data_IF_315547825651
#
_entry.id   IF_315547825651
#
_cell.length_a   1.000
_cell.length_b   1.000
_cell.length_c   1.000
_cell.angle_alpha   90.00
_cell.angle_beta   90.00
_cell.angle_gamma   90.00
#
_symmetry.space_group_name_H-M   'P 1'
#
loop_
_entity.id
_entity.type
_entity.pdbx_description
1 polymer ?
#
# COMPACT_ATOMS: atom_id res chain seq x y z
N UNK A 1 -23.39 18.26 13.09
CA UNK A 1 -22.80 16.58 11.86
C UNK A 1 -23.33 16.96 10.71
N UNK A 2 -23.03 16.31 9.93
CA UNK A 2 -23.36 16.47 8.21
C UNK A 2 -24.22 15.50 8.14
N UNK A 3 -25.37 15.65 6.97
CA UNK A 3 -26.24 14.49 6.75
C UNK A 3 -25.58 13.03 6.19
N UNK A 4 -24.99 13.00 5.42
CA UNK A 4 -24.97 11.57 4.32
C UNK A 4 -23.23 11.85 4.10
N UNK A 5 -22.56 10.99 3.94
CA UNK A 5 -21.23 10.15 3.06
C UNK A 5 -21.53 9.20 2.55
N UNK A 6 -20.86 9.35 0.89
CA UNK A 6 -21.06 8.09 0.23
C UNK A 6 -18.97 7.64 -0.19
N UNK A 7 -19.00 6.55 0.27
CA UNK A 7 -17.89 6.00 -0.08
C UNK A 7 -17.65 5.09 -1.08
N UNK A 8 -17.18 5.17 -2.16
CA UNK A 8 -16.97 4.47 -3.32
C UNK A 8 -16.03 3.03 -3.28
N UNK A 9 -16.20 1.81 -3.33
CA UNK A 9 -15.54 1.03 -2.91
C UNK A 9 -15.47 0.34 -1.79
N UNK A 10 -15.69 -1.00 -1.60
CA UNK A 10 -15.49 -1.70 -0.02
C UNK A 10 -14.35 -2.15 0.38
N UNK A 11 -13.38 -2.14 -0.22
CA UNK A 11 -11.81 -2.30 0.25
C UNK A 11 -11.35 -1.91 1.46
N UNK A 12 -10.21 -2.30 1.73
CA UNK A 12 -9.28 -1.61 3.10
C UNK A 12 -9.77 0.47 3.10
N UNK A 13 -9.13 0.62 1.70
CA UNK A 13 -9.32 2.02 1.86
C UNK A 13 -10.65 2.62 2.05
N UNK A 14 -11.58 2.06 1.66
CA UNK A 14 -13.06 2.15 1.31
C UNK A 14 -13.76 2.37 2.73
N UNK A 15 -13.58 0.89 3.41
CA UNK A 15 -13.49 0.84 5.04
C UNK A 15 -13.07 1.98 5.81
N UNK A 16 -11.40 2.35 6.12
CA UNK A 16 -10.95 2.56 6.44
C UNK A 16 -11.34 4.47 6.48
N UNK A 17 -11.87 4.53 5.31
CA UNK A 17 -12.50 6.12 4.61
C UNK A 17 -14.20 6.45 5.15
N UNK A 18 -14.52 5.52 5.55
CA UNK A 18 -15.66 5.08 6.00
C UNK A 18 -16.45 5.29 7.59
N UNK A 19 -14.92 4.38 7.83
CA UNK A 19 -14.44 5.17 9.42
C UNK A 19 -14.02 6.49 9.90
N UNK A 20 -13.26 6.45 9.36
CA UNK A 20 -13.10 8.79 9.13
C UNK A 20 -14.34 9.10 9.23
N UNK A 21 -15.66 9.11 8.32
CA UNK A 21 -16.56 9.58 8.27
C UNK A 21 -17.74 9.26 9.00
N UNK A 22 -17.43 8.32 9.80
CA UNK A 22 -18.26 8.05 10.82
C UNK A 22 -18.75 8.74 12.37
N UNK A 23 -17.94 9.54 12.04
CA UNK A 23 -17.64 10.26 13.44
C UNK A 23 -17.98 11.74 13.12
N UNK A 24 -18.45 12.24 12.05
CA UNK A 24 -18.95 13.47 11.40
C UNK A 24 -20.41 13.26 10.98
N UNK A 25 -20.52 12.15 10.18
CA UNK A 25 -22.18 11.97 9.85
C UNK A 25 -23.31 11.49 9.96
N UNK A 26 -23.89 11.84 9.54
CA UNK A 26 -25.36 10.72 10.20
C UNK A 26 -25.36 9.39 9.49
N UNK A 27 -25.47 9.34 8.66
CA UNK A 27 -25.08 8.48 7.21
C UNK A 27 -23.91 8.19 6.86
N UNK A 28 -23.28 7.21 6.42
CA UNK A 28 -22.04 6.95 5.48
C UNK A 28 -22.35 5.13 4.96
N UNK A 29 -22.54 5.61 3.52
CA UNK A 29 -23.04 4.45 2.18
C UNK A 29 -22.01 3.89 2.19
N UNK A 30 -21.67 2.59 1.93
CA UNK A 30 -20.05 2.09 1.33
C UNK A 30 -21.06 1.43 -0.23
N UNK A 31 -20.54 2.36 -1.35
CA UNK A 31 -21.10 1.42 -2.61
C UNK A 31 -19.82 0.39 -2.91
N UNK A 32 -20.14 -0.73 -3.44
CA UNK A 32 -19.18 -1.87 -3.48
C UNK A 32 -19.86 -2.55 -4.79
N UNK A 33 -19.11 -2.68 -5.48
CA UNK A 33 -19.36 -3.31 -7.41
C UNK A 33 -19.55 -5.09 -6.88
N UNK A 34 -18.58 -5.02 -5.75
CA UNK A 34 -18.50 -6.78 -5.62
C UNK A 34 -19.55 -6.75 -4.55
N UNK A 35 -20.12 -8.52 -4.47
CA UNK A 35 -21.02 -9.14 -3.56
C UNK A 35 -20.22 -9.69 -2.48
N UNK A 36 -21.28 -9.17 -1.55
CA UNK A 36 -20.82 -9.13 0.26
C UNK A 36 -19.89 -10.32 0.31
N UNK A 37 -19.08 -9.80 1.12
CA UNK A 37 -17.80 -10.79 1.39
C UNK A 37 -18.09 -11.16 2.68
N UNK A 38 -17.90 -12.76 2.79
CA UNK A 38 -18.51 -13.76 3.66
C UNK A 38 -16.74 -14.12 4.54
N UNK A 39 -16.24 -13.73 4.61
CA UNK A 39 -14.56 -14.08 4.90
C UNK A 39 -13.95 -15.04 4.69
N UNK A 40 -14.52 -16.14 3.68
CA UNK A 40 -14.10 -17.29 3.82
C UNK A 40 -12.80 -17.81 2.98
N UNK A 41 -13.31 -16.70 1.63
CA UNK A 41 -12.25 -17.20 0.58
C UNK A 41 -11.99 -16.07 -0.02
N UNK A 42 -10.69 -15.40 -0.73
CA UNK A 42 -10.24 -14.59 -1.56
C UNK A 42 -11.45 -13.51 -2.33
N UNK A 43 -11.22 -12.22 -2.40
CA UNK A 43 -12.22 -11.34 -3.04
C UNK A 43 -12.05 -11.80 -4.66
N UNK A 44 -13.13 -11.93 -5.13
CA UNK A 44 -13.01 -12.18 -6.20
C UNK A 44 -12.50 -11.02 -7.09
N UNK A 45 -13.03 -10.11 -7.04
CA UNK A 45 -12.44 -8.19 -7.66
C UNK A 45 -11.20 -7.79 -7.03
N UNK A 46 -10.40 -8.99 -6.18
CA UNK A 46 -9.24 -8.17 -5.89
C UNK A 46 -7.96 -8.97 -5.90
N UNK A 47 -7.68 -9.42 -6.61
CA UNK A 47 -6.92 -10.44 -7.24
C UNK A 47 -5.48 -10.30 -6.19
N UNK A 48 -5.30 -8.93 -5.73
CA UNK A 48 -4.14 -8.73 -5.42
C UNK A 48 -3.85 -9.53 -3.79
N UNK A 49 -5.04 -9.85 -3.24
CA UNK A 49 -5.19 -10.60 -2.06
C UNK A 49 -4.43 -11.52 -1.65
N UNK A 50 -4.18 -12.32 -3.04
CA UNK A 50 -3.79 -13.43 -3.05
C UNK A 50 -2.11 -13.28 -2.26
N UNK A 51 -1.30 -11.54 -2.67
CA UNK A 51 -0.14 -11.71 -2.21
C UNK A 51 0.02 -11.02 -0.93
N UNK A 52 1.33 -11.17 -0.39
CA UNK A 52 1.77 -10.55 0.47
C UNK A 52 1.09 -8.71 0.57
N UNK A 53 1.01 -8.51 2.12
CA UNK A 53 0.94 -6.89 2.15
C UNK A 53 1.52 -6.93 3.15
N UNK A 54 3.10 -6.06 3.51
CA UNK A 54 3.23 -5.35 4.63
C UNK A 54 2.42 -4.13 4.95
N UNK A 55 2.03 -4.69 6.37
CA UNK A 55 1.19 -3.23 7.48
C UNK A 55 2.70 -2.24 8.06
N UNK A 56 2.79 -1.36 7.05
CA UNK A 56 3.64 -0.35 7.37
C UNK A 56 3.39 0.30 8.80
N UNK A 57 4.53 0.14 9.94
CA UNK A 57 4.48 0.42 11.72
C UNK A 57 3.57 2.66 11.37
N UNK A 58 3.56 3.06 9.80
CA UNK A 58 2.76 4.63 10.00
C UNK A 58 1.56 4.25 9.74
N UNK A 59 1.33 2.88 9.09
CA UNK A 59 -0.17 2.35 8.63
C UNK A 59 -0.72 1.89 9.50
N UNK A 60 -0.13 1.26 10.50
CA UNK A 60 -0.42 0.43 11.74
C UNK A 60 -0.93 1.75 12.57
N UNK A 61 -0.43 2.34 12.68
CA UNK A 61 -0.10 3.65 13.88
C UNK A 61 -1.39 4.00 13.37
N UNK A 62 -1.96 4.47 11.72
CA UNK A 62 -3.14 5.31 11.08
C UNK A 62 -4.42 4.31 11.89
N UNK A 63 -4.32 3.13 11.31
CA UNK A 63 -5.89 1.83 11.94
C UNK A 63 -5.53 2.20 13.35
N UNK A 64 -4.63 1.84 14.24
CA UNK A 64 -4.98 2.32 15.49
C UNK A 64 -5.60 3.39 16.39
N UNK A 65 -5.14 4.51 15.36
CA UNK A 65 -5.95 5.60 15.79
C UNK A 65 -7.52 5.96 14.80
N UNK A 66 -7.72 5.30 14.59
CA UNK A 66 -9.13 5.17 13.19
C UNK A 66 -10.02 4.07 14.07
N UNK A 67 -9.31 2.87 14.52
CA UNK A 67 -10.15 2.03 15.75
C UNK A 67 -9.33 1.61 16.74
N UNK A 68 -9.20 2.37 17.78
CA UNK A 68 -8.58 2.25 18.92
C UNK A 68 -8.71 0.41 19.57
N UNK A 69 -7.34 0.15 20.00
CA UNK A 69 -7.25 -1.41 20.14
C UNK A 69 -7.20 -2.47 19.08
N UNK A 70 -7.67 -1.91 18.13
CA UNK A 70 -7.27 -2.87 16.65
C UNK A 70 -6.00 -3.65 17.08
N UNK A 71 -5.08 -3.51 17.21
CA UNK A 71 -3.68 -3.59 17.36
C UNK A 71 -3.83 -4.90 17.95
N UNK A 72 -4.21 -4.98 19.29
CA UNK A 72 -4.31 -6.14 20.21
C UNK A 72 -5.31 -7.06 19.70
N UNK A 73 -6.47 -6.90 18.58
CA UNK A 73 -7.52 -7.47 18.46
C UNK A 73 -6.96 -8.50 17.65
N UNK A 74 -6.46 -7.71 16.48
CA UNK A 74 -5.66 -8.27 15.55
C UNK A 74 -4.31 -9.49 16.19
N UNK A 75 -3.55 -8.97 17.08
CA UNK A 75 -2.85 -10.22 17.79
C UNK A 75 -3.80 -11.10 18.64
N UNK A 76 -4.20 -10.68 19.26
CA UNK A 76 -5.54 -12.29 19.48
C UNK A 76 -6.36 -13.22 18.52
N UNK A 77 -6.13 -12.24 17.54
CA UNK A 77 -6.61 -13.68 16.22
C UNK A 77 -5.11 -14.24 15.50
N UNK A 78 -4.07 -14.31 15.81
CA UNK A 78 -3.20 -14.76 14.76
C UNK A 78 -2.25 -13.93 14.32
N UNK A 79 -2.14 -12.45 14.29
CA UNK A 79 -1.51 -11.68 13.73
C UNK A 79 0.24 -11.73 14.39
N UNK A 80 1.21 -11.63 13.95
CA UNK A 80 2.60 -12.07 14.29
C UNK A 80 3.17 -10.99 14.82
N UNK A 81 3.35 -10.37 15.94
CA UNK A 81 4.32 -9.27 16.10
C UNK A 81 5.78 -10.01 16.01
N UNK A 82 6.60 -8.77 15.32
CA UNK A 82 8.04 -9.03 15.32
C UNK A 82 8.63 -7.86 15.76
N UNK A 83 9.89 -7.82 15.77
CA UNK A 83 10.96 -7.06 15.52
C UNK A 83 11.44 -6.65 14.14
N UNK A 84 11.43 -5.55 13.57
CA UNK A 84 11.71 -5.39 12.24
C UNK A 84 13.15 -5.93 12.04
N UNK A 85 14.42 -5.23 13.21
CA UNK A 85 15.35 -5.40 12.67
C UNK A 85 15.98 -6.45 12.97
N UNK A 86 15.58 -6.88 13.84
CA UNK A 86 16.17 -8.37 14.37
C UNK A 86 15.49 -9.72 13.73
N UNK A 87 13.96 -9.29 13.66
CA UNK A 87 13.53 -10.64 12.93
C UNK A 87 13.48 -11.06 11.28
N UNK A 88 13.82 -9.79 10.05
CA UNK A 88 13.82 -9.72 8.82
C UNK A 88 15.23 -10.10 8.55
N UNK A 89 15.52 -11.03 7.80
CA UNK A 89 16.57 -11.30 6.96
C UNK A 89 16.50 -10.42 5.72
N UNK A 90 17.51 -9.43 5.77
CA UNK A 90 17.55 -8.26 4.66
C UNK A 90 18.53 -8.60 3.89
N UNK A 91 18.48 -8.97 2.82
CA UNK A 91 19.45 -9.23 1.62
C UNK A 91 19.56 -8.48 0.82
N UNK A 92 20.77 -7.18 0.61
CA UNK A 92 20.24 -6.14 -0.67
C UNK A 92 21.75 -5.30 -1.06
N UNK A 93 22.25 -5.20 -2.06
CA UNK A 93 23.49 -4.96 -2.63
C UNK A 93 24.20 -5.95 -2.17
N UNK A 94 24.00 -7.45 -2.56
CA UNK A 94 24.72 -8.42 -2.14
C UNK A 94 25.30 -8.40 -0.50
N UNK A 95 24.94 -7.52 0.28
CA UNK A 95 25.04 -7.82 1.79
C UNK A 95 23.77 -8.00 2.42
N UNK A 96 24.02 -9.24 3.27
CA UNK A 96 23.10 -9.20 4.40
C UNK A 96 22.92 -8.00 5.63
N UNK A 97 21.86 -7.35 5.77
CA UNK A 97 21.93 -6.88 6.99
C UNK A 97 21.97 -7.55 8.58
N UNK A 98 23.09 -6.76 9.38
CA UNK A 98 22.97 -7.85 10.59
C UNK A 98 22.00 -7.15 11.51
N UNK A 99 21.37 -8.65 12.15
CA UNK A 99 20.06 -8.38 13.05
C UNK A 99 20.65 -7.50 14.09
N UNK A 100 19.76 -6.95 15.15
CA UNK A 100 19.45 -6.00 16.36
C UNK A 100 18.08 -5.84 17.11
N UNK A 101 18.28 -6.17 17.96
CA UNK A 101 17.17 -4.93 19.08
C UNK A 101 16.92 -4.21 18.97
N UNK A 102 15.88 -3.44 17.81
CA UNK A 102 15.14 -2.36 17.45
C UNK A 102 14.12 -1.98 18.54
N UNK A 103 13.59 -0.61 17.89
CA UNK A 103 12.14 -0.22 18.54
C UNK A 103 11.52 -0.27 17.70
N UNK A 104 11.36 -0.46 16.53
CA UNK A 104 9.93 -0.98 15.59
C UNK A 104 9.63 -2.16 15.67
N UNK A 105 8.53 -2.43 16.18
CA UNK A 105 8.01 -3.22 16.56
C UNK A 105 6.17 -3.48 15.39
N UNK A 106 6.26 -4.77 14.70
CA UNK A 106 5.18 -4.22 13.66
C UNK A 106 4.54 -5.54 14.27
N UNK A 107 3.11 -5.58 13.68
CA UNK A 107 2.45 -6.90 13.22
C UNK A 107 2.00 -7.21 11.97
N UNK A 108 1.87 -8.52 11.30
CA UNK A 108 2.23 -8.94 10.24
C UNK A 108 0.76 -10.18 10.40
N UNK A 109 0.47 -10.05 9.17
CA UNK A 109 -0.63 -11.04 8.77
C UNK A 109 -1.05 -11.13 7.70
N UNK A 110 -1.69 -12.03 7.00
CA UNK A 110 -2.44 -12.12 5.49
C UNK A 110 -3.43 -10.73 5.22
N UNK A 111 -3.74 -10.50 4.19
CA UNK A 111 -4.31 -9.11 3.86
C UNK A 111 -6.19 -9.69 4.26
N UNK A 112 -5.76 -11.19 4.07
CA UNK A 112 -7.39 -11.07 4.31
C UNK A 112 -7.75 -11.18 5.91
N UNK A 113 -6.81 -11.71 6.69
CA UNK A 113 -6.86 -11.48 7.89
C UNK A 113 -7.55 -10.23 8.78
N UNK A 114 -6.65 -8.97 7.95
CA UNK A 114 -6.45 -7.29 8.23
C UNK A 114 -7.87 -7.44 7.72
N UNK A 115 -8.15 -7.45 6.26
CA UNK A 115 -9.35 -6.70 5.79
C UNK A 115 -10.60 -7.25 6.70
N UNK A 116 -10.70 -9.09 6.62
CA UNK A 116 -11.40 -9.33 7.49
C UNK A 116 -12.14 -8.51 8.45
N UNK A 117 -10.71 -8.50 9.83
CA UNK A 117 -11.33 -7.48 11.14
C UNK A 117 -11.32 -6.03 10.91
N UNK A 118 -10.96 -5.61 9.94
CA UNK A 118 -11.38 -4.11 9.70
C UNK A 118 -12.98 -4.34 9.49
N UNK A 119 -13.52 -5.02 8.13
CA UNK A 119 -15.22 -5.44 8.07
C UNK A 119 -15.67 -6.04 9.42
N UNK A 120 -15.29 -6.43 10.28
CA UNK A 120 -15.82 -6.60 11.59
C UNK A 120 -16.34 -5.92 12.52
N UNK A 121 -14.80 -4.94 12.30
CA UNK A 121 -15.75 -3.59 13.42
C UNK A 121 -16.29 -2.65 12.20
N UNK A 122 -16.22 -2.33 11.04
CA UNK A 122 -17.23 -1.69 10.50
C UNK A 122 -18.47 -2.25 10.74
N UNK A 123 -19.28 -3.26 10.08
CA UNK A 123 -20.06 -3.93 10.75
C UNK A 123 -21.03 -3.73 11.69
N UNK A 124 -20.30 -3.19 12.80
CA UNK A 124 -20.70 -2.62 14.37
C UNK A 124 -20.64 -1.24 14.36
N UNK A 125 -20.25 -0.73 13.57
CA UNK A 125 -20.45 0.93 13.34
C UNK A 125 -21.85 1.26 12.70
N UNK A 126 -22.81 1.46 13.59
CA UNK A 126 -24.96 1.48 13.11
C UNK A 126 -25.11 3.26 12.33
N UNK A 127 -24.20 3.76 12.16
CA UNK A 127 -24.53 4.79 10.96
C UNK A 127 -23.59 4.46 9.73
N UNK A 128 -22.76 3.41 9.18
CA UNK A 128 -22.61 2.97 8.24
C UNK A 128 -22.94 1.37 7.80
N UNK A 129 -23.72 2.19 6.55
CA UNK A 129 -24.29 0.89 5.56
C UNK A 129 -23.61 0.49 4.52
N UNK A 130 -23.53 -0.91 3.51
CA UNK A 130 -23.28 -1.05 2.48
C UNK A 130 -24.32 -1.37 1.80
N UNK A 131 -23.66 -0.71 0.50
CA UNK A 131 -24.76 -1.49 -0.71
C UNK A 131 -23.82 -2.41 -1.60
N UNK A 132 -23.94 -3.52 -1.41
CA UNK A 132 -22.65 -4.40 -2.61
C UNK A 132 -23.80 -4.48 -3.94
N UNK A 133 -23.09 -5.25 -4.88
CA UNK A 133 -23.75 -5.29 -6.46
C UNK A 133 -23.90 -4.21 -6.90
N UNK A 134 -23.17 -3.14 -6.13
CA UNK A 134 -24.22 -1.64 -6.47
C UNK A 134 -22.77 -1.15 -7.37
N UNK A 135 -22.62 -0.58 -9.01
CA UNK A 135 -21.83 0.46 -9.61
C UNK A 135 -21.76 1.67 -9.58
N UNK A 136 -21.40 2.80 -9.23
CA UNK A 136 -21.04 3.99 -9.05
C UNK A 136 -20.71 3.64 -10.58
N UNK A 137 -21.67 4.65 -11.59
CA UNK A 137 -21.49 5.25 -13.13
C UNK A 137 -21.32 6.69 -13.07
N UNK A 138 -21.76 7.21 -12.50
CA UNK A 138 -21.16 8.95 -12.65
C UNK A 138 -21.30 9.61 -11.22
N UNK A 139 -20.82 11.06 -11.51
CA UNK A 139 -21.25 11.87 -10.40
C UNK A 139 -22.35 12.98 -10.45
N UNK A 140 -23.22 13.35 -9.41
CA UNK A 140 -24.15 14.24 -9.22
C UNK A 140 -23.65 15.25 -8.75
N UNK A 141 -23.11 16.39 -10.11
CA UNK A 141 -22.73 17.71 -9.90
C UNK A 141 -23.08 18.72 -9.76
N UNK A 142 -23.50 19.99 -9.26
CA UNK A 142 -24.27 21.36 -9.41
C UNK A 142 -23.35 21.88 -10.20
N UNK A 143 -23.52 22.18 -11.20
CA UNK A 143 -22.48 22.78 -12.36
C UNK A 143 -22.62 24.40 -11.78
N UNK A 144 -23.39 25.18 -11.15
CA UNK A 144 -24.04 26.57 -10.70
C UNK A 144 -22.56 26.87 -9.85
N UNK A 145 -22.37 26.00 -8.69
CA UNK A 145 -21.72 26.09 -7.73
C UNK A 145 -20.73 25.01 -7.40
N UNK A 146 -20.07 24.71 -8.28
CA UNK A 146 -19.08 23.34 -8.94
C UNK A 146 -18.95 22.22 -7.74
N UNK A 147 -20.08 21.81 -7.14
CA UNK A 147 -20.22 20.82 -5.89
C UNK A 147 -20.57 19.56 -6.46
N UNK A 148 -20.18 18.63 -6.06
CA UNK A 148 -20.78 17.05 -6.03
C UNK A 148 -21.84 16.80 -4.94
N UNK A 149 -22.71 16.60 -5.34
CA UNK A 149 -24.01 16.09 -4.49
C UNK A 149 -24.27 14.94 -4.59
N UNK A 150 -23.55 14.31 -5.03
CA UNK A 150 -23.58 11.97 -4.75
C UNK A 150 -23.17 11.89 -5.95
N UNK A 151 -23.93 10.49 -5.96
CA UNK A 151 -23.50 9.95 -7.39
C UNK A 151 -24.69 8.92 -8.13
N UNK A 152 -24.55 8.71 -9.17
CA UNK A 152 -25.21 7.88 -10.19
C UNK A 152 -24.84 6.08 -9.66
N UNK A 153 -25.88 5.56 -9.40
CA UNK A 153 -25.63 4.11 -8.98
C UNK A 153 -26.31 3.20 -9.50
N UNK A 154 -25.81 2.03 -10.25
CA UNK A 154 -26.90 0.83 -10.45
C UNK A 154 -26.67 -0.28 -10.10
N UNK A 155 -27.84 -1.11 -9.32
CA UNK A 155 -27.55 -2.30 -9.32
C UNK A 155 -27.23 -3.42 -10.18
N UNK A 156 -26.40 -4.45 -9.73
CA UNK A 156 -26.04 -4.74 -10.97
C UNK A 156 -26.40 -6.31 -10.89
N UNK A 157 -27.60 -6.55 -10.38
CA UNK A 157 -28.30 -7.29 -10.40
C UNK A 157 -29.71 -7.01 -11.07
N UNK A 158 -30.39 -6.28 -10.37
CA UNK A 158 -31.56 -5.80 -11.44
C UNK A 158 -31.71 -4.80 -12.50
N UNK A 159 -30.15 -4.40 -12.64
CA UNK A 159 -30.24 -3.39 -13.49
C UNK A 159 -30.37 -1.70 -12.97
N UNK A 160 -31.14 -1.83 -12.13
CA UNK A 160 -31.95 -0.39 -12.00
C UNK A 160 -31.30 0.57 -11.72
N UNK A 161 -30.86 1.40 -11.77
CA UNK A 161 -30.66 2.89 -12.05
C UNK A 161 -31.26 4.00 -10.84
N UNK A 162 -30.33 4.47 -9.40
CA UNK A 162 -30.85 5.36 -8.38
C UNK A 162 -29.43 6.51 -8.45
N UNK A 163 -30.14 7.73 -8.24
CA UNK A 163 -29.49 8.40 -7.60
C UNK A 163 -28.92 8.92 -6.25
N UNK A 164 -27.75 8.87 -5.66
CA UNK A 164 -28.18 8.98 -3.87
C UNK A 164 -27.30 10.35 -3.63
N UNK A 165 -27.78 10.90 -2.99
CA UNK A 165 -27.51 12.33 -2.84
C UNK A 165 -26.69 12.70 -1.60
N UNK A 166 -25.30 13.13 -1.44
CA UNK A 166 -24.59 13.04 0.10
C UNK A 166 -23.73 14.31 -0.18
N UNK A 167 -23.26 14.70 1.09
CA UNK A 167 -22.92 16.20 1.37
C UNK A 167 -21.27 15.85 0.72
N UNK A 168 -20.82 14.81 0.78
CA UNK A 168 -19.54 14.51 0.12
C UNK A 168 -19.22 12.88 -0.26
N UNK A 169 -18.49 12.96 -1.25
CA UNK A 169 -18.41 11.28 -1.96
C UNK A 169 -17.06 11.15 -2.03
N UNK A 170 -16.53 10.35 -1.30
CA UNK A 170 -15.08 9.91 -1.32
C UNK A 170 -14.66 8.37 -1.85
N UNK A 171 -14.02 9.03 -3.29
CA UNK A 171 -13.84 7.04 -4.32
C UNK A 171 -12.52 6.74 -3.85
N UNK A 172 -12.43 5.70 -3.43
CA UNK A 172 -11.42 4.85 -3.09
C UNK A 172 -11.73 3.15 -3.54
N UNK A 173 -12.33 3.45 -5.16
CA UNK A 173 -12.42 2.05 -5.91
C UNK A 173 -11.11 1.82 -6.64
N UNK A 174 -10.07 1.95 -6.11
CA UNK A 174 -8.64 1.82 -6.82
C UNK A 174 -8.09 2.32 -7.74
N UNK A 175 -7.43 1.35 -8.48
CA UNK A 175 -6.54 1.63 -9.77
C UNK A 175 -7.42 1.65 -10.96
N UNK A 176 -8.68 1.16 -10.82
CA UNK A 176 -9.99 1.02 -11.65
C UNK A 176 -10.91 2.67 -11.46
N UNK A 177 -10.51 3.43 -10.83
CA UNK A 177 -11.16 4.51 -10.63
C UNK A 177 -11.58 4.95 -11.65
N UNK A 178 -12.74 5.81 -12.07
CA UNK A 178 -13.24 6.40 -13.21
C UNK A 178 -13.58 7.85 -11.98
N UNK A 179 -12.72 8.71 -11.23
CA UNK A 179 -13.12 9.91 -11.36
C UNK A 179 -12.61 10.63 -12.29
N UNK A 180 -11.16 10.46 -13.14
CA UNK A 180 -10.92 11.30 -13.84
C UNK A 180 -11.49 11.55 -14.71
N UNK A 181 -12.28 10.52 -15.12
CA UNK A 181 -13.20 10.36 -16.51
C UNK A 181 -14.49 10.89 -16.69
N UNK A 182 -14.79 10.80 -14.94
CA UNK A 182 -16.16 11.82 -14.55
C UNK A 182 -15.74 13.93 -14.73
N UNK A 183 -14.50 13.48 -14.01
CA UNK A 183 -13.79 15.35 -14.02
C UNK A 183 -13.95 15.68 -15.32
N UNK A 184 -13.35 15.03 -16.56
CA UNK A 184 -13.55 15.41 -17.69
C UNK A 184 -14.35 15.93 -18.37
N UNK A 185 -15.62 15.34 -18.05
CA UNK A 185 -17.09 15.62 -18.23
C UNK A 185 -17.56 16.77 -17.82
N UNK A 186 -16.48 17.54 -16.63
CA UNK A 186 -16.95 18.80 -16.61
C UNK A 186 -15.77 19.72 -16.82
N UNK A 187 -14.93 19.36 -17.62
CA UNK A 187 -13.65 20.33 -18.25
C UNK A 187 -12.67 20.51 -17.04
N UNK A 188 -12.78 19.22 -16.04
CA UNK A 188 -11.49 19.39 -15.35
C UNK A 188 -10.35 18.41 -15.41
N UNK A 189 -9.32 18.52 -15.66
CA UNK A 189 -8.37 18.01 -15.83
C UNK A 189 -7.46 17.84 -14.89
N UNK A 190 -6.93 16.42 -14.57
CA UNK A 190 -5.77 15.98 -13.38
C UNK A 190 -4.55 15.55 -14.41
N UNK A 191 -3.69 15.89 -14.01
CA UNK A 191 -2.31 14.72 -14.31
C UNK A 191 -1.97 14.02 -13.11
N UNK A 192 -1.58 12.87 -14.57
CA UNK A 192 -1.10 11.61 -14.00
C UNK A 192 0.32 11.99 -14.40
N UNK A 193 1.07 11.28 -13.06
CA UNK A 193 2.50 11.23 -13.23
C UNK A 193 2.44 9.32 -13.68
N UNK A 194 2.35 8.78 -14.43
CA UNK A 194 2.67 7.34 -15.32
C UNK A 194 4.34 6.80 -14.95
N UNK A 195 4.74 5.90 -14.25
CA UNK A 195 6.00 5.75 -14.29
C UNK A 195 5.89 3.65 -14.72
N UNK A 196 6.49 3.70 -15.62
CA UNK A 196 6.56 2.20 -16.10
C UNK A 196 7.42 1.38 -15.32
N UNK A 197 6.73 0.13 -15.14
CA UNK A 197 7.41 -0.86 -13.87
C UNK A 197 7.89 -2.30 -14.69
N UNK A 198 6.73 -2.68 -15.70
CA UNK A 198 6.72 -3.79 -15.85
C UNK A 198 6.56 -5.01 -14.77
N UNK A 199 6.23 -4.77 -13.52
CA UNK A 199 6.56 -5.38 -12.69
C UNK A 199 5.88 -6.88 -12.46
N UNK A 200 6.08 -7.91 -12.22
CA UNK A 200 5.49 -9.17 -11.31
C UNK A 200 5.80 -9.55 -10.43
N UNK A 201 4.64 -10.07 -9.92
CA UNK A 201 4.85 -10.93 -8.51
C UNK A 201 4.37 -12.75 -8.73
N UNK A 202 4.63 -13.26 -8.61
CA UNK A 202 4.29 -14.74 -8.11
C UNK A 202 4.42 -15.28 -6.79
N UNK A 203 3.67 -15.46 -6.60
CA UNK A 203 2.92 -15.87 -5.08
C UNK A 203 2.67 -17.46 -4.69
N UNK A 204 3.03 -17.73 -4.08
CA UNK A 204 2.46 -19.51 -3.64
C UNK A 204 2.68 -19.39 -1.73
N UNK A 205 1.81 -20.37 -1.72
CA UNK A 205 1.52 -20.36 -0.05
C UNK A 205 2.08 -21.63 0.46
N UNK A 206 2.73 -21.55 1.39
CA UNK A 206 3.75 -22.95 2.18
C UNK A 206 3.38 -22.89 3.65
N UNK A 207 3.78 -24.12 4.03
CA UNK A 207 3.50 -24.89 5.78
C UNK A 207 4.95 -25.56 5.41
N UNK A 208 5.37 -25.14 6.46
CA UNK A 208 6.64 -25.67 7.28
C UNK A 208 6.05 -27.41 7.71
N UNK A 209 7.27 -28.55 7.21
CA UNK A 209 7.32 -29.63 7.40
C UNK A 209 6.87 -29.45 9.12
N UNK A 210 6.92 -30.67 10.10
CA UNK A 210 6.65 -30.95 10.91
C UNK A 210 8.22 -31.03 11.90
N UNK A 211 8.26 -30.05 12.28
CA UNK A 211 9.29 -30.00 13.44
C UNK A 211 10.40 -29.16 12.90
N UNK A 212 10.05 -28.67 11.46
CA UNK A 212 10.99 -27.35 10.48
C UNK A 212 11.08 -25.95 11.46
N UNK A 213 11.58 -25.02 11.76
CA UNK A 213 11.63 -23.80 12.33
C UNK A 213 12.30 -22.94 11.35
N UNK A 214 12.01 -21.87 10.73
CA UNK A 214 12.28 -20.71 10.25
C UNK A 214 13.65 -19.85 11.66
N UNK A 215 14.76 -19.57 11.73
CA UNK A 215 15.39 -18.67 12.30
C UNK A 215 15.51 -16.94 12.29
N UNK A 216 14.12 -16.73 10.98
CA UNK A 216 13.49 -15.40 11.24
C UNK A 216 11.84 -15.52 10.50
N UNK A 217 11.27 -14.48 11.20
CA UNK A 217 9.79 -14.16 10.64
C UNK A 217 9.57 -14.07 9.44
N UNK A 218 10.89 -13.43 8.58
CA UNK A 218 10.95 -12.97 7.47
C UNK A 218 12.12 -12.90 6.45
N UNK A 219 12.28 -12.80 5.43
CA UNK A 219 13.38 -13.34 4.53
C UNK A 219 13.13 -12.18 3.01
N UNK A 220 13.50 -11.29 2.90
CA UNK A 220 13.96 -10.43 2.01
C UNK A 220 14.99 -10.31 1.32
N UNK A 221 15.03 -10.36 -0.22
CA UNK A 221 15.91 -10.42 -1.02
C UNK A 221 15.73 -8.97 -1.45
N UNK A 222 15.98 -7.58 -1.86
CA UNK A 222 15.53 -6.56 -2.77
C UNK A 222 15.87 -6.68 -3.82
N UNK A 223 15.35 -6.50 -4.96
CA UNK A 223 16.09 -6.03 -6.49
C UNK A 223 17.20 -5.09 -5.77
N UNK A 224 18.09 -4.92 -6.95
CA UNK A 224 19.56 -4.47 -6.63
C UNK A 224 20.29 -4.06 -8.12
N UNK A 225 19.33 -3.00 -8.55
CA UNK A 225 19.70 -3.22 -10.32
C UNK A 225 21.54 -2.02 -10.14
N UNK A 226 21.92 -2.47 -11.18
CA UNK A 226 21.60 -3.28 -12.49
C UNK A 226 22.07 -4.92 -12.63
N UNK A 227 22.35 -5.38 -11.52
CA UNK A 227 23.17 -6.77 -10.95
C UNK A 227 22.00 -7.69 -10.72
N UNK A 228 21.21 -7.42 -10.09
CA UNK A 228 20.12 -8.22 -9.80
C UNK A 228 18.86 -8.01 -9.79
N UNK A 229 17.83 -7.90 -11.03
CA UNK A 229 16.38 -7.68 -11.39
C UNK A 229 15.33 -8.26 -10.37
N UNK A 230 15.54 -9.01 -9.97
CA UNK A 230 14.89 -10.28 -8.81
C UNK A 230 14.49 -9.67 -7.72
N UNK A 231 13.74 -9.56 -6.91
CA UNK A 231 13.05 -9.90 -5.96
C UNK A 231 12.46 -11.26 -4.91
N UNK A 232 12.76 -11.77 -3.78
CA UNK A 232 11.99 -12.54 -3.01
C UNK A 232 11.43 -11.98 -1.58
N UNK A 233 10.50 -12.41 -1.29
CA UNK A 233 10.23 -11.97 0.43
C UNK A 233 9.43 -13.71 0.51
N UNK A 234 9.92 -14.00 1.44
CA UNK A 234 9.12 -15.00 2.50
C UNK A 234 8.85 -14.47 3.53
N UNK A 235 6.95 -14.08 3.91
CA UNK A 235 6.67 -13.81 4.81
C UNK A 235 5.81 -14.80 5.38
N UNK A 236 6.26 -14.90 7.17
CA UNK A 236 5.64 -15.74 7.86
C UNK A 236 3.82 -14.79 7.77
N UNK A 237 3.07 -15.64 7.89
CA UNK A 237 1.49 -15.07 8.62
C UNK A 237 0.92 -16.00 9.39
N UNK A 238 -0.28 -15.68 9.85
CA UNK A 238 -0.97 -17.08 10.91
C UNK A 238 -1.27 -17.96 10.41
N UNK A 239 -1.28 -19.17 11.31
CA UNK A 239 -1.61 -20.46 10.79
C UNK A 239 -0.30 -21.25 10.51
N UNK A 240 1.28 -20.10 10.96
CA UNK A 240 2.19 -20.97 10.60
C UNK A 240 2.68 -20.86 9.08
N UNK A 241 1.76 -20.32 8.18
CA UNK A 241 1.76 -20.47 6.72
C UNK A 241 2.33 -19.24 6.31
N UNK A 242 2.92 -19.41 4.86
CA UNK A 242 4.15 -18.87 4.74
C UNK A 242 4.01 -17.87 2.99
N UNK A 243 3.59 -16.81 2.77
CA UNK A 243 4.00 -16.79 1.21
C UNK A 243 5.28 -16.55 1.08
N UNK A 244 5.56 -17.08 -0.60
CA UNK A 244 7.02 -17.06 -0.97
C UNK A 244 6.29 -16.44 -2.00
N UNK A 245 7.01 -15.28 -2.37
CA UNK A 245 7.20 -14.18 -2.81
C UNK A 245 7.81 -13.67 -4.25
N UNK A 246 7.92 -14.33 -5.31
CA UNK A 246 9.18 -13.83 -6.80
C UNK A 246 8.52 -12.68 -7.24
N UNK A 247 9.54 -11.42 -7.40
CA UNK A 247 9.39 -10.26 -8.18
C UNK A 247 10.46 -9.94 -9.10
N UNK A 248 9.82 -9.35 -10.37
CA UNK A 248 10.85 -9.18 -11.40
C UNK A 248 10.22 -7.94 -12.02
N UNK A 249 10.91 -7.20 -12.72
CA UNK A 249 11.03 -6.00 -13.68
C UNK A 249 11.62 -6.05 -14.91
N UNK A 250 10.97 -5.11 -15.60
CA UNK A 250 11.16 -4.87 -17.18
C UNK A 250 10.44 -6.32 -17.74
N UNK A 251 9.42 -6.94 -17.40
CA UNK A 251 9.18 -7.58 -18.07
C UNK A 251 10.02 -8.98 -18.28
N UNK A 252 10.59 -8.83 -17.18
CA UNK A 252 10.80 -10.45 -17.25
C UNK A 252 10.43 -11.48 -17.17
N UNK A 253 10.87 -12.63 -17.25
CA UNK A 253 9.58 -13.97 -17.46
C UNK A 253 9.21 -14.15 -15.66
N UNK A 254 7.74 -14.05 -15.30
CA UNK A 254 7.15 -14.46 -14.51
C UNK A 254 6.97 -16.23 -14.50
N UNK A 255 7.84 -17.00 -13.47
CA UNK A 255 7.41 -18.51 -12.96
C UNK A 255 5.91 -18.66 -12.80
N UNK A 256 5.36 -19.80 -13.59
CA UNK A 256 3.77 -19.73 -13.74
C UNK A 256 3.58 -21.59 -13.06
N UNK A 257 4.71 -22.94 -13.62
CA UNK A 257 4.43 -23.81 -13.30
C UNK A 257 5.54 -23.93 -11.82
N UNK A 258 5.22 -25.46 -11.38
CA UNK A 258 6.03 -25.75 -10.04
C UNK A 258 7.18 -25.89 -10.31
N UNK A 259 7.80 -26.49 -11.78
CA UNK A 259 9.10 -26.53 -12.22
C UNK A 259 9.84 -25.11 -12.26
N UNK A 260 9.06 -24.23 -13.04
CA UNK A 260 9.89 -22.82 -13.10
C UNK A 260 9.57 -22.12 -11.62
N UNK A 261 8.66 -22.54 -10.88
CA UNK A 261 9.04 -21.91 -9.64
C UNK A 261 10.15 -22.03 -8.65
N UNK A 262 10.21 -23.61 -9.04
CA UNK A 262 11.95 -24.22 -8.38
C UNK A 262 12.91 -23.58 -8.94
N UNK A 263 12.86 -23.87 -10.26
CA UNK A 263 14.15 -23.14 -11.03
C UNK A 263 14.42 -22.00 -10.59
N UNK A 264 13.57 -20.77 -10.53
CA UNK A 264 13.52 -19.55 -10.31
C UNK A 264 14.35 -19.29 -9.25
N UNK A 265 13.98 -20.31 -7.73
CA UNK A 265 14.49 -19.87 -6.22
C UNK A 265 16.06 -20.50 -6.67
N UNK A 266 16.40 -21.82 -7.62
CA UNK A 266 17.67 -21.96 -7.52
C UNK A 266 18.48 -21.24 -8.32
N UNK A 267 17.70 -20.12 -8.87
CA UNK A 267 18.61 -19.41 -9.98
C UNK A 267 19.15 -18.08 -8.99
N UNK A 268 18.29 -17.68 -7.96
CA UNK A 268 18.72 -16.49 -7.43
C UNK A 268 20.00 -16.56 -6.29
N UNK A 269 20.75 -15.68 -6.38
CA UNK A 269 21.75 -15.09 -5.98
C UNK A 269 21.85 -15.49 -4.28
N UNK A 270 21.24 -16.01 -3.76
CA UNK A 270 20.85 -16.59 -2.37
C UNK A 270 20.45 -17.96 -2.07
N UNK A 271 20.90 -18.94 -1.75
CA UNK A 271 20.84 -19.95 -1.10
C UNK A 271 19.17 -20.56 -0.09
N UNK A 272 19.16 -19.67 0.77
CA UNK A 272 17.74 -19.58 1.53
C UNK A 272 16.80 -19.41 1.35
N UNK A 273 16.27 -19.40 0.26
CA UNK A 273 15.07 -19.47 -0.65
C UNK A 273 14.81 -20.94 -0.65
N UNK A 274 15.98 -21.53 -1.38
CA UNK A 274 16.11 -23.46 -1.72
C UNK A 274 15.87 -23.93 -0.48
N UNK A 275 16.79 -23.59 0.46
CA UNK A 275 16.74 -24.11 1.84
C UNK A 275 15.22 -24.07 2.31
N UNK A 276 14.52 -23.00 2.27
CA UNK A 276 13.13 -22.77 3.05
C UNK A 276 12.20 -24.06 2.08
N UNK A 277 12.14 -24.17 1.09
CA UNK A 277 11.70 -24.62 -0.16
C UNK A 277 11.81 -26.41 0.12
N UNK A 278 12.86 -26.18 0.46
CA UNK A 278 13.01 -27.97 0.74
C UNK A 278 12.50 -28.08 2.06
N UNK A 279 11.91 -27.58 2.70
CA UNK A 279 11.79 -27.91 4.50
C UNK A 279 9.97 -27.35 4.39
N UNK A 280 9.11 -27.13 3.65
CA UNK A 280 7.99 -26.74 3.23
C UNK A 280 7.12 -27.35 2.20
N UNK A 281 6.07 -27.25 2.50
CA UNK A 281 4.90 -27.77 1.54
C UNK A 281 4.67 -27.22 1.02
N UNK A 282 4.31 -27.15 -0.45
CA UNK A 282 2.74 -26.05 -0.73
C UNK A 282 1.69 -26.03 -1.03
N UNK A 283 1.01 -25.47 -0.19
CA UNK A 283 -0.63 -25.35 0.51
C UNK A 283 -1.34 -24.64 -0.78
N UNK A 284 -0.56 -23.79 -1.65
CA UNK A 284 -1.73 -23.47 -2.82
C UNK A 284 -1.67 -23.64 -3.99
N UNK A 285 -2.00 -23.07 -5.36
CA UNK A 285 -1.60 -22.86 -6.45
C UNK A 285 -1.07 -21.38 -6.72
N UNK A 286 0.44 -21.68 -7.81
CA UNK A 286 0.74 -20.32 -7.75
C UNK A 286 -0.23 -19.47 -8.76
N UNK A 287 -0.15 -17.83 -7.77
CA UNK A 287 -1.25 -17.31 -8.33
C UNK A 287 0.58 -15.90 -8.79
N UNK A 288 -0.24 -15.31 -10.51
CA UNK A 288 0.81 -14.08 -11.14
C UNK A 288 -0.12 -12.83 -11.26
N UNK A 289 0.60 -12.11 -11.14
CA UNK A 289 -0.11 -10.65 -10.86
C UNK A 289 1.05 -9.76 -11.53
N UNK A 290 0.61 -9.05 -13.09
CA UNK A 290 1.47 -8.03 -13.34
C UNK A 290 1.12 -6.83 -13.60
N UNK A 291 1.97 -5.58 -13.17
CA UNK A 291 1.64 -4.26 -12.77
C UNK A 291 2.88 -3.39 -13.92
N UNK A 292 1.70 -3.14 -15.26
CA UNK A 292 2.95 -2.27 -16.11
C UNK A 292 3.66 -0.96 -15.64
N UNK A 293 2.59 -0.14 -14.57
CA UNK A 293 2.52 1.10 -14.26
C UNK A 293 2.29 1.67 -12.75
N UNK A 294 2.94 1.97 -12.00
CA UNK A 294 2.93 3.16 -10.69
C UNK A 294 2.40 4.48 -11.49
N UNK A 295 1.10 5.05 -10.73
CA UNK A 295 0.51 5.81 -10.91
C UNK A 295 0.08 7.10 -10.28
N UNK A 296 0.48 8.28 -9.95
CA UNK A 296 0.01 9.07 -9.07
C UNK A 296 -0.90 10.16 -9.88
N UNK A 297 -1.99 10.50 -9.38
CA UNK A 297 -2.40 11.46 -9.75
C UNK A 297 -2.87 12.98 -8.97
N UNK A 298 -2.62 13.79 -9.38
CA UNK A 298 -1.77 15.12 -8.90
C UNK A 298 -3.42 15.95 -8.82
N UNK A 299 -4.27 15.69 -7.98
CA UNK A 299 -5.20 16.47 -7.59
C UNK A 299 -4.96 17.76 -6.74
N UNK A 300 -4.13 17.55 -5.84
CA UNK A 300 -3.03 18.55 -5.34
C UNK A 300 -2.88 19.87 -6.19
N UNK A 301 -2.63 19.31 -7.77
CA UNK A 301 -2.13 20.90 -8.42
C UNK A 301 -3.87 21.61 -9.48
N UNK A 302 -4.66 20.77 -9.33
CA UNK A 302 -5.80 21.71 -9.41
C UNK A 302 -6.23 22.59 -8.60
N UNK A 303 -6.52 23.66 -9.53
CA UNK A 303 -7.48 24.99 -8.86
C UNK A 303 -8.55 24.76 -8.42
N UNK A 304 -9.40 24.09 -9.50
CA UNK A 304 -11.09 24.44 -9.37
C UNK A 304 -11.80 22.41 -9.42
N UNK A 305 -10.71 21.77 -8.74
CA UNK A 305 -11.42 20.69 -8.42
C UNK A 305 -12.97 20.99 -7.78
N UNK A 306 -14.12 20.16 -7.81
CA UNK A 306 -15.50 20.22 -6.87
C UNK A 306 -15.33 20.11 -5.74
N UNK A 307 -16.13 21.07 -4.83
CA UNK A 307 -16.77 21.07 -3.62
C UNK A 307 -16.75 19.37 -3.76
N UNK A 308 -16.87 18.89 -2.15
CA UNK A 308 -17.80 17.63 -1.88
C UNK A 308 -17.04 16.39 -2.41
N UNK A 309 -15.61 16.22 -3.88
CA UNK A 309 -14.69 14.75 -4.11
C UNK A 309 -13.64 14.94 -3.47
N UNK A 310 -13.60 13.90 -3.01
CA UNK A 310 -12.17 13.22 -2.26
C UNK A 310 -11.83 11.63 -2.93
N UNK A 311 -10.99 11.34 -3.43
CA UNK A 311 -9.89 10.51 -3.45
C UNK A 311 -8.87 9.59 -3.00
N UNK A 312 -9.05 8.70 -2.81
CA UNK A 312 -7.88 8.18 -1.95
C UNK A 312 -7.59 6.50 -2.65
N UNK A 313 -6.35 6.29 -1.72
CA UNK A 313 -5.53 4.69 -2.16
C UNK A 313 -5.40 4.78 -3.36
N UNK A 314 -5.21 3.82 -3.99
CA UNK A 314 -4.76 3.45 -5.41
C UNK A 314 -5.50 4.10 -6.39
N UNK A 315 -6.80 4.64 -5.99
CA UNK A 315 -7.69 5.69 -7.07
C UNK A 315 -6.74 6.51 -6.76
N UNK A 316 -5.90 7.21 -5.47
CA UNK A 316 -5.16 8.87 -5.77
C UNK A 316 -3.40 8.45 -6.47
N UNK A 317 -2.93 7.00 -5.82
CA UNK A 317 -1.78 6.69 -6.33
C UNK A 317 -1.72 5.33 -6.06
N UNK A 318 -1.27 4.77 -7.18
CA UNK A 318 -1.03 3.68 -7.12
C UNK A 318 0.97 3.14 -6.87
N UNK A 319 1.33 3.01 -6.05
CA UNK A 319 2.65 2.52 -5.65
C UNK A 319 3.51 0.81 -6.20
N UNK A 320 4.25 0.85 -6.48
CA UNK A 320 4.94 -0.12 -6.79
C UNK A 320 4.58 -0.80 -5.46
N UNK A 321 4.34 -1.86 -5.37
CA UNK A 321 3.79 -3.11 -4.51
C UNK A 321 5.01 -3.87 -4.04
N UNK A 322 6.00 -3.60 -4.07
CA UNK A 322 7.47 -4.55 -3.36
C UNK A 322 7.62 -3.62 -2.93
N UNK A 323 7.57 -2.53 -2.40
CA UNK A 323 7.42 -1.52 -1.04
C UNK A 323 6.47 -1.58 0.16
N UNK A 324 5.35 -2.13 -0.38
CA UNK A 324 4.54 -2.46 0.83
C UNK A 324 3.77 -1.26 1.77
N UNK A 325 3.68 0.03 0.64
CA UNK A 325 3.11 1.24 0.94
C UNK A 325 1.92 1.12 0.92
N UNK A 326 0.80 0.78 -0.26
CA UNK A 326 -0.28 1.20 -0.13
C UNK A 326 -1.69 0.88 0.15
N UNK A 327 -1.34 -0.05 1.48
CA UNK A 327 -2.39 -0.19 2.53
C UNK A 327 -1.56 1.07 3.28
N UNK A 328 -0.98 1.17 3.83
CA UNK A 328 -0.09 1.98 4.76
C UNK A 328 -0.80 3.45 4.62
N UNK A 329 -0.26 3.95 3.32
CA UNK A 329 -1.04 5.26 3.17
C UNK A 329 -2.27 5.60 2.98
N UNK A 330 -3.25 4.57 2.55
CA UNK A 330 -4.67 4.65 2.36
C UNK A 330 -5.38 4.94 4.00
N UNK A 331 -4.45 4.15 5.10
CA UNK A 331 -4.86 4.28 6.20
C UNK A 331 -4.09 5.57 6.54
N UNK A 332 -3.23 6.07 6.28
CA UNK A 332 -2.79 7.16 6.43
C UNK A 332 -3.75 8.76 6.20
N UNK A 333 -4.39 8.76 4.83
CA UNK A 333 -5.09 9.41 4.04
C UNK A 333 -6.42 9.52 4.71
N UNK A 334 -6.92 7.83 5.09
CA UNK A 334 -7.65 8.08 5.97
C UNK A 334 -7.89 8.50 7.44
N UNK A 335 -7.28 8.24 7.88
CA UNK A 335 -6.90 9.32 9.19
C UNK A 335 -6.59 10.75 9.16
N UNK A 336 -6.08 11.09 8.11
CA UNK A 336 -5.94 12.58 7.80
C UNK A 336 -7.46 13.19 7.37
N UNK A 337 -8.03 12.88 6.79
CA UNK A 337 -9.67 12.63 6.80
C UNK A 337 -10.13 13.01 8.13
N UNK A 338 -9.95 12.23 8.83
CA UNK A 338 -10.80 12.49 9.99
C UNK A 338 -10.42 13.69 10.60
N UNK A 339 -9.03 13.84 10.81
CA UNK A 339 -8.16 14.69 11.49
C UNK A 339 -9.16 16.08 11.20
N UNK A 340 -9.24 16.52 9.65
CA UNK A 340 -9.71 17.68 8.98
C UNK A 340 -11.23 18.03 9.25
N UNK A 341 -12.28 16.99 9.18
CA UNK A 341 -13.34 16.54 9.53
C UNK A 341 -13.54 17.31 11.09
N UNK A 342 -12.89 16.76 11.79
CA UNK A 342 -12.77 17.02 13.40
C UNK A 342 -12.70 18.93 13.63
N UNK A 343 -11.89 19.59 12.68
CA UNK A 343 -11.05 20.67 12.66
C UNK A 343 -12.29 21.48 11.77
N UNK A 344 -13.43 21.37 10.63
CA UNK A 344 -13.97 21.83 9.93
C UNK A 344 -15.53 21.63 9.75
N UNK A 345 -16.28 22.53 10.00
CA UNK A 345 -17.70 22.87 9.65
C UNK A 345 -18.21 22.70 8.51
N UNK A 346 -17.32 22.87 6.99
CA UNK A 346 -17.93 23.17 5.84
C UNK A 346 -16.86 22.35 5.04
N UNK A 347 -17.95 21.44 4.06
CA UNK A 347 -17.38 20.93 2.65
C UNK A 347 -16.85 22.08 1.62
N UNK A 348 -16.01 23.17 1.75
CA UNK A 348 -15.78 23.82 0.73
C UNK A 348 -14.28 23.72 -0.06
N UNK A 349 -14.26 24.60 -0.97
CA UNK A 349 -13.02 24.60 -1.82
C UNK A 349 -11.96 24.67 -0.44
N UNK A 350 -11.71 25.51 0.33
CA UNK A 350 -10.69 25.02 1.16
C UNK A 350 -10.76 24.29 2.07
N UNK A 351 -11.57 23.19 2.59
CA UNK A 351 -11.65 21.55 2.90
C UNK A 351 -10.58 20.87 1.40
N UNK A 352 -11.14 20.94 0.44
CA UNK A 352 -10.87 19.87 -0.70
C UNK A 352 -9.19 20.35 -0.96
N UNK A 353 -8.75 21.12 -0.83
CA UNK A 353 -7.22 22.30 -1.33
C UNK A 353 -6.65 21.92 -0.27
N UNK A 354 -6.97 21.78 1.33
CA UNK A 354 -6.20 21.10 2.45
C UNK A 354 -6.37 19.98 2.48
N UNK A 355 -7.49 18.83 2.23
CA UNK A 355 -7.02 17.43 2.23
C UNK A 355 -6.08 17.17 1.13
N UNK A 356 -6.01 17.59 -0.56
CA UNK A 356 -4.92 16.89 -1.57
C UNK A 356 -3.63 17.51 -0.96
N UNK A 357 -3.77 18.88 -0.32
CA UNK A 357 -2.44 19.29 -0.18
C UNK A 357 -1.92 17.81 1.19
N UNK A 358 -2.43 17.99 1.77
CA UNK A 358 -1.76 16.90 3.29
C UNK A 358 -2.22 15.47 2.49
N UNK A 359 -2.41 14.86 2.07
CA UNK A 359 -2.48 13.33 1.66
C UNK A 359 -1.28 13.47 0.11
N UNK A 360 -1.17 14.61 -0.15
CA UNK A 360 0.30 14.77 -1.39
C UNK A 360 1.53 14.64 -0.90
N UNK A 361 1.33 15.34 0.87
CA UNK A 361 2.78 15.28 1.36
C UNK A 361 2.76 13.80 2.31
N UNK A 362 1.88 13.28 2.78
CA UNK A 362 1.54 11.69 2.93
C UNK A 362 2.55 10.70 1.70
N UNK A 363 1.92 10.85 0.49
CA UNK A 363 2.17 10.09 -0.84
C UNK A 363 3.83 10.73 -1.69
N UNK A 364 4.02 11.67 -1.04
CA UNK A 364 5.58 12.24 -1.79
C UNK A 364 6.86 11.94 -1.18
N UNK A 365 6.71 10.76 -0.07
CA UNK A 365 7.97 10.55 0.34
C UNK A 365 7.94 8.63 -0.27
N UNK A 366 6.70 7.97 -0.50
CA UNK A 366 6.71 7.03 -1.10
C UNK A 366 6.66 6.59 -2.89
N UNK A 367 6.63 7.87 -2.85
CA UNK A 367 6.28 8.02 -4.69
C UNK A 367 7.74 8.25 -4.91
N UNK A 368 8.64 9.48 -4.21
CA UNK A 368 10.21 8.95 -4.40
C UNK A 368 10.97 8.18 -4.33
N UNK A 369 10.52 7.26 -3.12
CA UNK A 369 11.72 6.15 -2.73
C UNK A 369 11.50 5.24 -4.10
N UNK A 370 10.14 4.85 -4.77
CA UNK A 370 9.90 3.99 -5.34
C UNK A 370 10.73 4.14 -7.05
N UNK A 371 10.17 5.91 -7.45
CA UNK A 371 10.81 6.43 -8.05
C UNK A 371 12.62 6.34 -8.63
N UNK A 372 13.15 6.36 -7.45
CA UNK A 372 14.07 6.32 -7.03
C UNK A 372 14.96 5.44 -7.25
N UNK A 373 14.49 3.79 -6.80
CA UNK A 373 14.82 2.49 -6.77
C UNK A 373 14.81 2.48 -8.27
N UNK A 374 13.46 2.36 -8.70
CA UNK A 374 13.12 1.55 -10.35
C UNK A 374 14.07 2.42 -11.17
N UNK A 375 15.18 4.10 -11.26
CA UNK A 375 15.50 4.62 -12.07
C UNK A 375 16.77 4.09 -11.79
N UNK A 376 17.12 3.40 -11.42
CA UNK A 376 18.22 2.15 -11.09
C UNK A 376 18.52 1.23 -12.59
N UNK A 377 17.01 0.56 -12.96
CA UNK A 377 17.38 -0.46 -13.20
C UNK A 377 17.31 -0.02 -14.91
N UNK A 378 18.29 -0.53 -16.09
CA UNK A 378 18.94 -0.60 -16.92
C UNK A 378 17.78 0.34 -17.97
N UNK A 379 16.45 -0.35 -18.41
CA UNK A 379 15.86 -1.03 -19.35
C UNK A 379 14.62 0.61 -18.67
N UNK A 380 14.66 0.56 -17.82
CA UNK A 380 13.32 1.32 -17.07
C UNK A 380 13.99 2.92 -16.48
N UNK A 381 15.25 3.20 -16.93
CA UNK A 381 16.00 4.49 -17.06
C UNK A 381 15.30 5.45 -17.45
N UNK A 382 15.39 6.40 -16.79
CA UNK A 382 14.79 7.82 -17.30
C UNK A 382 16.19 8.81 -17.56
N UNK A 383 15.92 9.93 -18.08
CA UNK A 383 16.68 11.13 -17.57
C UNK A 383 16.87 11.52 -16.58
N UNK A 384 18.02 11.54 -15.98
CA UNK A 384 18.20 11.78 -14.36
C UNK A 384 18.78 13.23 -14.66
N UNK A 385 18.56 14.37 -13.73
CA UNK A 385 18.96 15.54 -13.06
C UNK A 385 20.15 15.22 -12.09
N UNK A 386 21.10 16.32 -12.10
CA UNK A 386 22.45 16.08 -10.82
C UNK A 386 21.67 15.06 -9.74
N UNK A 387 20.59 16.36 -9.23
CA UNK A 387 19.91 16.24 -8.17
C UNK A 387 19.52 14.96 -7.87
N UNK A 388 19.07 14.20 -8.92
CA UNK A 388 18.54 12.86 -8.63
C UNK A 388 19.80 11.63 -9.01
N UNK A 389 20.66 11.99 -9.47
CA UNK A 389 21.83 11.04 -9.76
C UNK A 389 22.87 10.85 -7.88
N UNK A 390 23.05 12.25 -7.70
CA UNK A 390 23.24 12.34 -6.38
C UNK A 390 22.12 11.28 -5.42
N UNK A 391 21.16 11.62 -5.03
CA UNK A 391 20.16 10.83 -4.40
C UNK A 391 20.19 9.60 -4.99
N UNK A 392 20.17 8.81 -5.64
CA UNK A 392 20.65 7.75 -6.17
C UNK A 392 21.56 6.89 -5.71
N UNK A 393 23.06 7.59 -5.67
CA UNK A 393 24.11 7.30 -5.02
C UNK A 393 23.96 7.52 -3.51
N UNK A 394 23.79 8.39 -2.65
CA UNK A 394 23.52 8.52 -1.48
C UNK A 394 22.67 7.21 -0.90
N UNK A 395 21.97 6.94 -1.67
CA UNK A 395 20.41 6.06 -0.99
C UNK A 395 21.67 4.74 -1.71
N UNK A 396 22.02 4.42 -2.51
CA UNK A 396 22.87 2.86 -2.24
C UNK A 396 24.04 3.05 -1.46
N UNK A 397 24.36 4.05 -0.72
CA UNK A 397 25.69 4.23 0.28
C UNK A 397 24.42 3.88 1.45
N UNK A 398 23.60 4.30 1.84
CA UNK A 398 23.03 3.62 3.08
C UNK A 398 22.77 2.33 3.00
N UNK A 399 22.15 1.92 1.96
CA UNK A 399 20.99 0.63 2.07
C UNK A 399 22.56 -0.33 2.08
N UNK A 400 23.88 0.17 1.62
CA UNK A 400 25.20 -0.49 1.78
C UNK A 400 26.01 -0.64 3.42
N UNK A 401 25.23 0.53 3.95
CA UNK A 401 25.90 0.96 5.45
C UNK A 401 25.28 0.43 5.92
N UNK A 402 23.53 0.36 6.40
CA UNK A 402 22.94 -0.03 6.75
C UNK A 402 22.91 -1.51 7.38
N UNK A 403 23.57 -2.60 6.65
CA UNK A 403 24.29 -4.26 6.52
C UNK A 403 24.92 -4.31 7.65
N UNK A 404 25.41 -2.76 8.18
CA UNK A 404 26.69 -3.55 9.34
C UNK A 404 26.68 -2.55 10.32
N UNK A 405 26.05 -1.17 10.03
CA UNK A 405 25.79 0.32 11.10
C UNK A 405 24.53 0.49 11.62
N UNK A 406 24.05 0.11 12.31
CA UNK A 406 23.04 -0.29 13.45
C UNK A 406 21.80 1.45 13.14
N UNK A 407 22.68 2.13 13.21
CA UNK A 407 22.39 3.73 13.74
C UNK A 407 21.46 4.13 12.10
N UNK A 408 22.39 4.30 11.24
CA UNK A 408 22.12 4.14 10.07
C UNK A 408 21.17 2.98 9.59
N UNK A 409 20.58 1.42 10.16
CA UNK A 409 20.20 0.75 9.87
C UNK A 409 18.69 1.30 10.39
N UNK A 410 18.52 1.88 11.32
CA UNK A 410 17.17 2.14 12.58
C UNK A 410 16.61 3.53 11.75
N UNK A 411 17.67 4.34 11.17
CA UNK A 411 17.27 5.59 10.62
C UNK A 411 16.64 5.04 8.93
N UNK A 412 17.07 4.58 8.47
CA UNK A 412 16.49 4.09 7.36
C UNK A 412 15.26 3.32 7.13
N UNK A 413 14.68 2.41 8.18
CA UNK A 413 13.75 1.75 8.66
C UNK A 413 12.84 2.78 9.15
N UNK A 414 13.06 4.03 9.58
CA UNK A 414 11.76 4.68 10.44
C UNK A 414 11.15 5.55 9.38
N UNK A 415 12.23 5.75 7.99
CA UNK A 415 11.66 6.17 6.75
C UNK A 415 10.96 5.85 6.36
N UNK A 416 11.56 4.32 6.00
CA UNK A 416 10.86 3.18 5.00
C UNK A 416 9.18 2.86 5.66
N UNK A 417 9.32 2.85 6.83
CA UNK A 417 8.12 2.68 7.98
C UNK A 417 6.99 3.50 7.80
N UNK A 418 7.39 5.12 7.10
CA UNK A 418 6.48 5.94 6.97
C UNK A 418 5.96 6.54 9.08
N UNK A 419 7.20 6.73 9.27
CA UNK A 419 7.11 7.09 10.94
C UNK A 419 8.10 8.18 11.01
N UNK A 420 9.05 8.53 10.51
CA UNK A 420 10.18 9.67 9.67
C UNK A 420 9.89 10.69 8.51
N UNK A 421 10.64 11.53 8.75
CA UNK A 421 10.54 12.11 7.41
C UNK A 421 12.22 11.82 6.65
N UNK A 422 11.89 11.80 5.41
CA UNK A 422 13.39 11.39 4.89
C UNK A 422 14.58 12.71 5.08
N UNK A 423 14.45 13.41 5.94
CA UNK A 423 15.26 14.14 6.18
C UNK A 423 15.70 14.06 7.08
N UNK A 424 15.16 12.81 7.94
CA UNK A 424 15.89 11.62 9.13
C UNK A 424 17.28 11.08 8.30
N UNK A 425 17.21 10.94 7.65
CA UNK A 425 18.72 10.54 6.64
C UNK A 425 20.05 11.41 6.71
N UNK A 426 19.20 12.58 6.55
CA UNK A 426 20.34 13.46 6.74
C UNK A 426 21.11 13.90 7.99
N UNK A 427 21.23 13.33 8.75
CA UNK A 427 21.61 14.10 10.22
C UNK A 427 23.03 13.41 10.21
N UNK A 428 23.86 14.64 10.31
CA UNK A 428 25.17 14.54 10.70
C UNK A 428 26.10 13.27 10.65
N UNK A 429 25.82 12.08 11.72
CA UNK A 429 26.49 11.35 11.84
C UNK A 429 26.41 10.79 10.82
N UNK A 430 24.69 10.46 9.64
CA UNK A 430 25.14 9.46 8.40
C UNK A 430 25.60 9.92 7.76
N UNK A 431 25.94 11.50 7.40
CA UNK A 431 26.78 11.97 6.53
C UNK A 431 27.93 11.66 6.61
N UNK A 432 28.37 11.51 8.04
CA UNK A 432 30.09 11.73 8.25
C UNK A 432 30.36 9.75 7.97
N UNK A 433 29.06 8.82 8.29
CA UNK A 433 29.43 7.55 7.64
C UNK A 433 29.59 7.56 6.33
N UNK A 434 28.60 7.80 5.74
CA UNK A 434 28.82 8.10 4.19
C UNK A 434 29.72 8.52 3.55
N UNK A 435 30.44 9.86 4.12
CA UNK A 435 31.40 10.63 3.68
C UNK A 435 32.78 9.50 3.50
N UNK A 436 33.06 9.13 4.92
CA UNK A 436 34.09 8.02 5.42
C UNK A 436 34.65 6.74 4.90
N UNK A 437 33.31 6.18 4.60
CA UNK A 437 33.48 5.43 3.51
C UNK A 437 34.03 5.05 1.97
N UNK A 438 33.67 6.28 1.91
CA UNK A 438 34.58 6.93 0.51
C UNK A 438 35.86 6.93 0.66
N UNK A 439 36.52 6.67 2.14
CA UNK A 439 37.54 6.35 1.86
C UNK A 439 38.77 4.95 1.73
N UNK A 440 38.28 3.87 2.10
CA UNK A 440 38.17 2.80 2.21
C UNK A 440 37.35 2.02 0.96
#
# INVERSE_FOLDING_TARGET
MFNKAIVIGGSIAGKLAAKALSTSFKEVIIIEAGEKWDGKTSRKRVPQSNHPHVLLKGGENAIEKLFPNITNELIAVGSIVNNFTRDLKWHQFGLWKQPFIGEIHMIQQSRFLLEWHIQTRIDHISNITSKFETLVEGLLVDGKVNKVRGVKAKCLETGTQEEIQADIVVDASGFGSKSIAWLREYNIEVQEEKVRIDLFYTTRMFKLNENEKLDCCNMLMSPSFPDNPYGVLIQTIEDNRYFVTFSGYANEKAPQTDDEFYDFAENLSISNVTDFLNKAEAISNIKTYKIPYQVRRRFDLVNHLPEGLLVVGDAHCRFDPVFGQGVSVAAMEAHQLQLLLQRRQKFDKAFTQQFYKKTSNIIQTPWEMTITEISRHPQLKRELTIKQKIQLWYTKQLYQLSASDSDVYIRLVRVMNLIRSPFHLFHPKVLLAVLLKRKK
#
